data_IF_688247890848
#
_entry.id   IF_688247890848
#
_cell.length_a   1.000
_cell.length_b   1.000
_cell.length_c   1.000
_cell.angle_alpha   90.00
_cell.angle_beta   90.00
_cell.angle_gamma   90.00
#
_symmetry.space_group_name_H-M   'P 1'
#
loop_
_entity.id
_entity.type
_entity.pdbx_description
1 polymer ?
#
# COMPACT_ATOMS: atom_id res chain seq x y z
N UNK A 1 -18.93 5.53 12.19
CA UNK A 1 -19.25 6.77 11.89
C UNK A 1 -19.21 7.93 11.22
N UNK A 2 -17.52 7.43 10.28
CA UNK A 2 -17.52 8.32 8.75
C UNK A 2 -18.37 8.67 7.77
N UNK A 3 -19.54 7.03 7.59
CA UNK A 3 -19.87 7.02 6.20
C UNK A 3 -21.18 8.07 6.34
N UNK A 4 -21.66 8.51 7.53
CA UNK A 4 -22.90 9.12 8.12
C UNK A 4 -22.56 10.35 7.64
N UNK A 5 -21.20 11.10 7.28
CA UNK A 5 -21.38 12.47 6.71
C UNK A 5 -21.56 12.61 5.84
N UNK A 6 -21.07 11.39 4.66
CA UNK A 6 -21.05 11.85 3.22
C UNK A 6 -22.05 11.98 2.61
N UNK A 7 -23.11 11.53 2.87
CA UNK A 7 -25.02 11.15 2.64
C UNK A 7 -25.37 12.79 2.02
N UNK A 8 -24.93 13.77 2.61
CA UNK A 8 -25.24 14.67 2.79
C UNK A 8 -24.47 15.93 2.35
N UNK A 9 -23.45 15.47 1.80
CA UNK A 9 -22.06 16.83 1.83
C UNK A 9 -21.73 16.44 0.50
N UNK A 10 -21.70 16.99 -0.49
CA UNK A 10 -20.64 16.81 -2.15
C UNK A 10 -19.48 17.59 -2.08
N UNK A 11 -19.61 18.91 -1.32
CA UNK A 11 -17.77 19.28 -0.89
C UNK A 11 -17.37 19.62 0.31
N UNK A 12 -16.74 19.03 1.15
CA UNK A 12 -16.25 19.17 2.50
C UNK A 12 -14.79 19.42 2.81
N UNK A 13 -14.49 20.67 3.40
CA UNK A 13 -13.24 20.91 3.78
C UNK A 13 -12.55 20.32 5.17
N UNK A 14 -11.42 19.68 4.73
CA UNK A 14 -11.03 18.55 5.58
C UNK A 14 -9.72 18.96 6.44
N UNK A 15 -9.09 20.20 5.61
CA UNK A 15 -8.21 20.63 6.17
C UNK A 15 -7.69 21.97 5.90
N UNK A 16 -6.62 22.63 6.20
CA UNK A 16 -6.88 24.32 5.95
C UNK A 16 -6.59 24.47 4.26
N UNK A 17 -5.73 23.47 3.89
CA UNK A 17 -5.23 23.79 2.30
C UNK A 17 -6.35 22.20 1.42
N UNK A 18 -7.53 21.55 2.38
CA UNK A 18 -7.43 20.37 1.91
C UNK A 18 -9.05 20.44 1.84
N UNK A 19 -9.96 19.44 0.44
CA UNK A 19 -10.90 19.28 -0.03
C UNK A 19 -11.56 18.42 0.18
N UNK A 20 -12.63 17.41 0.33
CA UNK A 20 -12.82 16.28 -0.29
C UNK A 20 -13.99 16.78 -0.73
N UNK A 21 -14.20 15.63 -1.82
CA UNK A 21 -14.88 16.02 -3.03
C UNK A 21 -15.44 14.35 -3.01
N UNK A 22 -17.08 14.21 -2.98
CA UNK A 22 -17.85 13.18 -3.26
C UNK A 22 -18.79 12.69 -4.43
N UNK A 23 -18.34 13.53 -5.27
CA UNK A 23 -19.32 13.52 -6.34
C UNK A 23 -18.73 12.97 -7.73
N UNK A 24 -19.77 11.85 -8.45
CA UNK A 24 -18.95 11.65 -10.11
C UNK A 24 -18.10 12.25 -10.82
N UNK A 25 -18.57 13.68 -11.11
CA UNK A 25 -18.16 14.68 -11.84
C UNK A 25 -16.58 14.77 -11.53
N UNK A 26 -16.62 14.72 -9.93
CA UNK A 26 -15.15 15.46 -9.24
C UNK A 26 -14.37 14.21 -9.52
N UNK A 27 -14.50 12.74 -9.86
CA UNK A 27 -13.61 11.55 -10.16
C UNK A 27 -13.70 11.80 -11.49
N UNK A 28 -14.19 12.19 -12.34
CA UNK A 28 -13.90 12.46 -13.84
C UNK A 28 -12.79 13.91 -14.24
N UNK A 29 -13.39 14.99 -13.40
CA UNK A 29 -12.21 15.80 -13.31
C UNK A 29 -11.32 15.97 -12.70
N UNK A 30 -10.89 15.32 -11.72
CA UNK A 30 -9.52 14.78 -11.35
C UNK A 30 -8.87 13.81 -11.78
N UNK A 31 -9.72 12.58 -11.60
CA UNK A 31 -8.37 11.51 -12.42
C UNK A 31 -8.94 11.28 -13.85
N UNK A 32 -9.40 12.13 -14.33
CA UNK A 32 -9.86 11.49 -15.86
C UNK A 32 -8.56 12.07 -16.95
N UNK A 33 -8.27 12.10 -18.08
CA UNK A 33 -7.54 12.26 -19.18
C UNK A 33 -7.70 13.58 -19.29
N UNK A 34 -5.97 14.23 -18.95
CA UNK A 34 -5.76 15.57 -19.11
C UNK A 34 -6.02 16.27 -20.16
N UNK A 35 -6.52 17.21 -19.80
CA UNK A 35 -7.65 17.80 -21.34
C UNK A 35 -6.12 19.55 -21.29
N UNK A 36 -5.83 19.32 -22.95
CA UNK A 36 -5.12 20.77 -22.97
C UNK A 36 -5.50 21.73 -22.45
N UNK A 37 -4.53 22.54 -21.49
CA UNK A 37 -4.50 23.77 -20.71
C UNK A 37 -5.27 23.79 -19.48
N UNK A 38 -5.63 22.66 -18.71
CA UNK A 38 -6.03 22.63 -17.90
C UNK A 38 -5.01 22.17 -16.63
N UNK A 39 -4.90 22.55 -15.51
CA UNK A 39 -3.91 22.54 -14.53
C UNK A 39 -4.13 20.89 -13.99
N UNK A 40 -2.97 20.07 -13.80
CA UNK A 40 -3.06 18.81 -13.46
C UNK A 40 -2.83 18.68 -12.00
N UNK A 41 -3.65 17.85 -11.28
CA UNK A 41 -3.23 17.34 -9.94
C UNK A 41 -2.21 16.28 -9.65
N UNK A 42 -1.33 17.09 -9.37
CA UNK A 42 -0.24 16.23 -8.33
C UNK A 42 -0.42 15.68 -6.95
N UNK A 43 0.22 14.17 -7.14
CA UNK A 43 -0.06 13.81 -5.64
C UNK A 43 0.50 14.44 -4.49
N UNK A 44 -0.14 14.23 -3.57
CA UNK A 44 0.52 14.87 -2.59
C UNK A 44 1.69 13.97 -1.71
N UNK A 45 2.44 14.70 -0.97
CA UNK A 45 3.71 14.48 -0.09
C UNK A 45 3.44 13.30 1.08
N UNK A 46 2.23 13.21 0.98
CA UNK A 46 1.87 12.61 1.69
C UNK A 46 2.66 10.42 2.23
N UNK A 47 3.28 10.35 1.22
CA UNK A 47 4.33 9.11 1.43
C UNK A 47 5.83 9.46 0.87
N UNK A 48 6.13 10.41 0.68
CA UNK A 48 7.52 11.32 1.10
C UNK A 48 7.87 11.21 2.42
N UNK A 49 8.70 10.02 2.96
CA UNK A 49 9.11 10.18 4.25
C UNK A 49 10.84 10.50 3.98
N UNK A 50 10.96 11.48 3.20
CA UNK A 50 12.45 11.49 2.68
C UNK A 50 13.61 10.52 2.25
N UNK A 51 12.99 9.35 1.88
CA UNK A 51 13.69 8.59 1.65
C UNK A 51 14.39 8.84 -0.46
N UNK A 52 14.12 9.89 -1.12
CA UNK A 52 14.39 10.35 -2.65
C UNK A 52 13.90 9.60 -3.41
N UNK A 53 13.06 8.27 -3.13
CA UNK A 53 12.66 7.68 -4.46
C UNK A 53 11.05 7.34 -3.48
N UNK A 54 10.07 7.77 -4.10
CA UNK A 54 8.92 7.57 -3.82
C UNK A 54 8.33 6.38 -4.30
N UNK A 55 8.59 5.54 -5.06
CA UNK A 55 8.19 4.36 -5.86
C UNK A 55 7.39 4.94 -7.48
N UNK A 56 6.97 3.75 -7.93
CA UNK A 56 6.18 4.65 -9.15
C UNK A 56 4.96 4.50 -8.76
N UNK A 57 4.30 3.97 -7.41
CA UNK A 57 2.84 4.32 -6.78
C UNK A 57 2.94 5.90 -6.21
N UNK A 58 4.11 6.28 -5.89
CA UNK A 58 4.09 7.99 -5.29
C UNK A 58 4.71 8.75 -6.00
N UNK A 59 4.97 8.60 -7.50
CA UNK A 59 6.18 9.72 -8.32
C UNK A 59 4.70 10.43 -8.36
N UNK A 60 5.17 11.70 -8.36
CA UNK A 60 4.60 12.85 -8.30
C UNK A 60 4.73 14.06 -9.45
N UNK A 61 6.39 13.64 -9.83
CA UNK A 61 6.23 13.91 -11.71
C UNK A 61 5.39 13.04 -12.74
N UNK A 62 4.42 13.48 -13.34
CA UNK A 62 3.96 13.01 -14.33
C UNK A 62 4.47 12.53 -15.48
N UNK A 63 5.28 13.12 -16.08
CA UNK A 63 6.39 12.58 -17.33
C UNK A 63 7.01 11.63 -16.61
N UNK A 64 7.88 11.70 -15.43
CA UNK A 64 8.65 10.19 -14.74
C UNK A 64 7.28 8.97 -14.58
N UNK A 65 6.47 9.50 -13.88
CA UNK A 65 5.76 8.61 -13.72
C UNK A 65 4.72 7.67 -15.18
N UNK A 66 4.97 8.65 -16.29
CA UNK A 66 4.38 8.13 -17.58
C UNK A 66 4.85 7.22 -18.14
N UNK A 67 6.68 7.18 -17.84
CA UNK A 67 7.67 7.30 -18.76
C UNK A 67 7.91 5.36 -17.94
N UNK A 68 7.82 5.53 -16.82
CA UNK A 68 7.72 4.08 -15.37
C UNK A 68 6.49 3.36 -15.95
N UNK A 69 5.37 3.99 -16.14
CA UNK A 69 3.82 3.42 -16.57
C UNK A 69 4.02 2.41 -17.66
N UNK A 70 4.64 3.36 -19.07
CA UNK A 70 5.07 2.41 -20.13
C UNK A 70 5.91 1.11 -20.01
N UNK A 71 6.72 1.54 -19.52
CA UNK A 71 7.63 0.23 -19.33
C UNK A 71 7.15 -0.93 -18.20
N UNK A 72 5.94 -0.61 -17.14
CA UNK A 72 5.56 -1.61 -16.94
C UNK A 72 4.30 -2.59 -17.50
N UNK A 73 3.25 -1.55 -18.49
CA UNK A 73 2.26 -1.77 -19.05
C UNK A 73 2.06 -3.04 -19.66
N UNK A 74 3.19 -3.69 -20.32
CA UNK A 74 3.22 -4.89 -20.65
C UNK A 74 2.88 -6.05 -20.21
N UNK A 75 3.65 -5.92 -18.75
CA UNK A 75 3.38 -6.80 -18.03
C UNK A 75 1.83 -7.38 -17.47
N UNK A 76 0.71 -6.54 -17.87
CA UNK A 76 -0.94 -6.02 -17.38
C UNK A 76 -1.25 -6.55 -18.93
N UNK A 77 -0.77 -6.87 -19.69
CA UNK A 77 -1.37 -7.49 -21.17
C UNK A 77 -2.21 -8.67 -20.51
N UNK A 78 -3.33 -8.46 -21.61
CA UNK A 78 -4.11 -10.19 -21.76
C UNK A 78 -3.50 -11.16 -22.12
N UNK A 79 -2.33 -11.22 -22.46
CA UNK A 79 -1.45 -12.36 -22.64
C UNK A 79 -0.85 -12.77 -21.29
N UNK A 80 -0.09 -11.41 -20.77
CA UNK A 80 0.71 -11.81 -19.22
C UNK A 80 -0.07 -12.06 -18.41
N UNK A 81 -1.30 -11.58 -18.29
CA UNK A 81 -2.02 -11.72 -16.91
C UNK A 81 -2.43 -13.56 -17.25
N UNK A 82 -3.19 -13.56 -18.31
CA UNK A 82 -3.30 -15.48 -18.99
C UNK A 82 -1.91 -16.10 -18.38
N UNK A 83 -1.33 -15.89 -18.74
CA UNK A 83 -0.03 -16.57 -18.52
C UNK A 83 0.19 -16.92 -16.83
N UNK A 84 0.08 -15.98 -16.20
CA UNK A 84 -0.26 -15.94 -14.26
C UNK A 84 -1.18 -16.39 -13.89
N UNK A 85 -2.13 -17.22 -14.57
CA UNK A 85 -3.65 -17.84 -14.24
C UNK A 85 -3.13 -18.75 -13.44
N UNK A 86 -2.50 -20.36 -14.04
CA UNK A 86 -1.58 -21.11 -13.22
C UNK A 86 -1.53 -20.60 -12.06
N UNK A 87 -0.45 -19.79 -11.30
CA UNK A 87 0.11 -19.09 -10.17
C UNK A 87 -1.02 -18.99 -9.37
N UNK A 88 -2.10 -18.53 -9.81
CA UNK A 88 -3.27 -17.71 -9.32
C UNK A 88 -4.25 -18.57 -9.12
N UNK A 89 -4.14 -19.79 -9.20
CA UNK A 89 -5.10 -20.92 -9.09
C UNK A 89 -4.35 -21.74 -8.04
N UNK A 90 -2.97 -21.61 -7.98
CA UNK A 90 -2.20 -22.57 -6.92
C UNK A 90 -2.96 -22.18 -5.53
N UNK A 91 -2.27 -20.37 -5.73
CA UNK A 91 -2.23 -19.59 -4.18
C UNK A 91 -3.71 -19.51 -3.78
N UNK A 92 -4.88 -19.64 -4.76
CA UNK A 92 -6.33 -19.76 -4.55
C UNK A 92 -6.38 -21.20 -3.87
N UNK A 93 -6.37 -22.19 -4.74
CA UNK A 93 -6.32 -23.70 -3.86
C UNK A 93 -5.98 -23.69 -2.50
N UNK A 94 -3.82 -23.38 -2.50
CA UNK A 94 -3.82 -23.18 -1.14
C UNK A 94 -4.89 -22.25 0.08
N UNK A 95 -5.41 -21.51 -0.37
CA UNK A 95 -5.77 -20.27 0.33
C UNK A 95 -6.83 -21.40 0.85
N UNK A 96 -7.71 -21.70 0.11
CA UNK A 96 -8.72 -22.60 0.45
C UNK A 96 -8.83 -23.95 1.33
N UNK A 97 -7.52 -24.84 0.94
CA UNK A 97 -7.46 -25.90 1.85
C UNK A 97 -6.45 -25.42 3.06
N UNK A 98 -6.14 -24.25 3.51
CA UNK A 98 -5.95 -24.19 4.44
C UNK A 98 -7.21 -23.60 5.54
N UNK A 99 -8.12 -23.07 4.65
CA UNK A 99 -9.79 -22.14 5.76
C UNK A 99 -10.51 -23.61 5.31
N UNK A 100 -9.93 -25.07 5.02
CA UNK A 100 -10.51 -26.04 5.37
C UNK A 100 -10.12 -26.56 6.13
N UNK A 101 -8.53 -26.95 6.75
CA UNK A 101 -8.26 -27.25 7.59
C UNK A 101 -8.15 -26.75 8.98
N UNK A 102 -8.51 -25.25 9.12
CA UNK A 102 -8.93 -24.26 10.03
C UNK A 102 -10.55 -24.75 10.85
N UNK A 103 -11.46 -24.72 10.09
CA UNK A 103 -12.60 -25.45 10.16
C UNK A 103 -12.92 -26.17 11.20
N UNK A 104 -13.52 -25.33 12.32
CA UNK A 104 -13.71 -26.12 13.70
C UNK A 104 -12.76 -26.00 14.82
N UNK A 105 -11.60 -25.24 14.20
CA UNK A 105 -10.94 -24.57 15.73
C UNK A 105 -11.05 -23.33 16.00
N UNK A 106 -11.27 -23.25 17.57
CA UNK A 106 -12.00 -22.44 18.57
C UNK A 106 -11.10 -21.37 18.47
N UNK A 107 -10.45 -21.51 18.16
CA UNK A 107 -9.63 -19.69 17.89
C UNK A 107 -9.81 -19.19 16.70
N UNK A 108 -10.48 -19.86 15.84
CA UNK A 108 -11.58 -18.91 14.72
C UNK A 108 -9.74 -18.74 13.41
N UNK A 109 -10.19 -18.35 12.17
CA UNK A 109 -9.32 -17.75 11.59
C UNK A 109 -9.39 -16.38 11.81
N UNK A 110 -8.35 -15.29 11.69
CA UNK A 110 -8.41 -13.88 11.72
C UNK A 110 -8.60 -13.53 10.12
N UNK A 111 -8.97 -13.51 9.24
CA UNK A 111 -9.47 -13.43 7.67
C UNK A 111 -8.67 -11.84 7.36
N UNK A 112 -8.30 -10.86 7.77
CA UNK A 112 -7.10 -10.25 7.72
C UNK A 112 -5.85 -10.40 7.37
N UNK A 113 -5.42 -11.69 8.68
CA UNK A 113 -4.18 -12.09 8.20
C UNK A 113 -4.06 -12.85 7.17
N UNK A 114 -4.82 -13.78 7.09
CA UNK A 114 -5.05 -14.74 5.86
C UNK A 114 -5.17 -13.85 4.32
N UNK A 115 -5.78 -13.32 4.35
CA UNK A 115 -5.85 -12.30 3.05
C UNK A 115 -4.84 -11.37 3.09
N UNK A 116 -4.07 -10.96 3.82
CA UNK A 116 -2.92 -10.60 3.80
C UNK A 116 -1.75 -11.07 3.38
N UNK A 117 -1.54 -12.43 3.89
CA UNK A 117 -0.67 -13.41 3.61
C UNK A 117 -1.25 -13.89 2.30
N UNK A 118 -2.29 -14.26 2.05
CA UNK A 118 -2.76 -15.10 0.43
C UNK A 118 -2.18 -13.62 -0.61
N UNK A 119 -2.39 -12.09 -0.46
CA UNK A 119 -2.45 -11.34 -1.56
C UNK A 119 -0.77 -10.83 -1.44
N UNK A 120 -0.14 -10.89 -0.13
CA UNK A 120 2.02 -11.21 -0.22
C UNK A 120 2.52 -12.29 -0.90
N UNK A 121 2.28 -13.25 -0.98
CA UNK A 121 2.15 -14.48 -1.51
C UNK A 121 2.33 -14.61 -2.96
N UNK A 122 1.24 -13.95 -3.30
CA UNK A 122 0.92 -13.81 -4.43
C UNK A 122 1.42 -13.19 -5.41
N UNK A 123 1.84 -11.83 -4.66
CA UNK A 123 2.69 -10.50 -5.29
C UNK A 123 3.31 -11.25 -5.50
N UNK A 124 4.33 -11.19 -4.78
CA UNK A 124 5.84 -11.68 -4.69
C UNK A 124 6.34 -12.77 -5.99
N UNK A 125 5.31 -13.89 -5.94
CA UNK A 125 5.75 -14.61 -6.65
C UNK A 125 5.52 -14.65 -8.02
N UNK A 126 4.64 -13.24 -8.51
CA UNK A 126 4.18 -12.84 -9.51
C UNK A 126 5.20 -11.82 -9.79
N UNK A 127 5.83 -10.99 -8.95
CA UNK A 127 6.47 -9.87 -9.32
C UNK A 127 8.13 -9.98 -9.40
N UNK A 128 8.57 -11.41 -8.61
CA UNK A 128 9.92 -11.49 -8.29
C UNK A 128 9.78 -12.93 -8.61
N UNK A 129 8.99 -13.75 -8.57
CA UNK A 129 9.34 -15.21 -8.35
C UNK A 129 9.60 -15.95 -7.23
N UNK A 130 9.31 -15.35 -6.07
CA UNK A 130 9.50 -15.70 -4.80
C UNK A 130 8.62 -15.74 -4.00
N UNK A 131 8.56 -17.52 -3.44
CA UNK A 131 7.57 -17.98 -2.56
C UNK A 131 8.26 -16.83 -0.94
N UNK A 132 7.16 -16.65 -0.15
CA UNK A 132 7.01 -16.14 0.85
C UNK A 132 6.39 -16.74 2.18
N UNK A 133 6.17 -18.06 1.37
CA UNK A 133 5.70 -18.82 2.72
C UNK A 133 4.52 -18.64 3.58
N UNK A 134 3.43 -17.45 3.55
CA UNK A 134 3.19 -16.81 4.35
C UNK A 134 1.66 -17.78 4.67
N UNK A 135 1.47 -18.39 3.86
CA UNK A 135 -0.10 -19.27 4.04
C UNK A 135 0.91 -20.68 4.61
N UNK A 136 1.51 -21.13 3.99
CA UNK A 136 2.16 -22.00 4.80
C UNK A 136 2.67 -22.50 5.96
N UNK A 137 3.11 -21.28 6.47
CA UNK A 137 3.55 -21.58 7.61
C UNK A 137 2.62 -20.72 9.10
N UNK A 138 0.80 -20.16 8.06
CA UNK A 138 0.54 -19.25 8.97
C UNK A 138 1.34 -17.99 10.13
N UNK A 139 2.15 -17.46 9.43
CA UNK A 139 3.17 -16.54 9.91
C UNK A 139 3.64 -15.52 8.85
N UNK A 140 3.50 -14.59 9.19
CA UNK A 140 3.97 -12.99 8.85
C UNK A 140 5.21 -12.80 8.73
N UNK A 141 6.01 -12.50 7.76
CA UNK A 141 6.89 -12.37 7.69
C UNK A 141 7.34 -11.01 8.70
N UNK A 142 8.86 -10.88 9.34
CA UNK A 142 9.43 -9.72 9.67
C UNK A 142 8.74 -8.23 9.04
N UNK A 143 9.13 -8.43 7.69
CA UNK A 143 8.84 -7.30 6.92
C UNK A 143 7.32 -7.05 7.29
N UNK A 144 6.93 -7.64 7.41
CA UNK A 144 4.92 -7.74 6.94
C UNK A 144 4.76 -7.15 8.58
N UNK A 145 5.13 -7.47 9.78
CA UNK A 145 4.81 -7.27 10.98
C UNK A 145 5.45 -5.85 10.86
N UNK A 146 6.97 -5.17 10.77
CA UNK A 146 7.06 -4.42 10.67
C UNK A 146 6.44 -2.81 9.96
N UNK A 147 5.83 -3.30 8.68
CA UNK A 147 5.14 -2.69 8.23
C UNK A 147 3.73 -2.14 8.87
N UNK A 148 3.18 -2.92 9.46
CA UNK A 148 2.18 -2.89 10.95
C UNK A 148 2.54 -2.21 11.56
N UNK A 149 3.57 -2.77 12.56
CA UNK A 149 4.00 -1.86 13.59
C UNK A 149 4.23 -0.35 13.11
N UNK A 150 4.96 -0.16 12.11
CA UNK A 150 5.08 1.71 11.60
C UNK A 150 4.01 2.15 10.96
N UNK A 151 2.97 1.62 10.91
CA UNK A 151 1.48 2.47 10.10
C UNK A 151 1.36 3.49 11.23
N UNK A 152 1.61 3.10 12.18
CA UNK A 152 0.84 4.40 12.95
C UNK A 152 1.99 5.99 13.49
N UNK A 153 2.81 5.05 12.94
CA UNK A 153 4.50 6.03 12.77
C UNK A 153 4.49 6.82 11.78
N UNK A 154 3.91 6.20 10.38
CA UNK A 154 3.47 6.80 9.61
C UNK A 154 2.15 7.87 9.23
N UNK A 155 1.44 7.30 10.14
CA UNK A 155 0.48 8.38 10.36
C UNK A 155 0.60 9.67 10.82
N UNK A 156 1.36 9.29 11.63
CA UNK A 156 1.87 10.72 12.80
C UNK A 156 2.41 11.64 12.42
N UNK A 157 3.57 10.96 11.54
CA UNK A 157 4.68 12.10 10.54
C UNK A 157 3.58 12.87 9.59
N UNK A 158 2.71 11.91 9.06
CA UNK A 158 1.77 13.06 8.15
C UNK A 158 1.25 13.93 9.01
N UNK A 159 0.32 13.63 9.79
CA UNK A 159 -0.20 14.86 10.95
C UNK A 159 0.72 15.69 11.32
N UNK A 160 1.92 15.30 11.58
CA UNK A 160 2.67 16.19 12.44
C UNK A 160 2.86 17.31 11.12
N UNK A 161 3.42 17.13 9.37
CA UNK A 161 3.34 18.00 8.50
C UNK A 161 2.51 18.73 8.18
N UNK A 162 1.00 18.35 8.79
CA UNK A 162 0.09 19.40 8.22
C UNK A 162 -0.48 20.54 9.97
N UNK A 163 0.09 19.80 11.50
CA UNK A 163 -0.27 20.43 12.66
C UNK A 163 0.94 20.83 13.56
N UNK A 164 1.44 22.36 13.23
CA UNK A 164 2.82 21.80 13.81
C UNK A 164 2.94 21.64 15.22
N UNK A 165 1.93 21.17 16.00
CA UNK A 165 1.88 21.27 17.68
C UNK A 165 1.62 20.14 17.79
N UNK A 166 1.47 18.93 16.59
CA UNK A 166 1.34 17.78 16.91
C UNK A 166 3.00 16.92 16.65
N UNK A 167 4.36 17.81 16.11
CA UNK A 167 5.57 17.82 16.02
C UNK A 167 5.92 17.53 17.32
N UNK A 168 5.47 18.77 18.18
CA UNK A 168 5.36 18.44 19.70
C UNK A 168 5.72 17.62 20.30
N UNK A 169 4.45 16.71 19.86
CA UNK A 169 3.99 15.73 21.44
C UNK A 169 4.56 14.71 20.28
N UNK A 170 4.62 14.39 19.12
CA UNK A 170 4.95 13.32 18.17
C UNK A 170 6.05 12.25 19.08
N UNK A 171 7.43 12.78 19.58
CA UNK A 171 7.92 11.97 20.54
C UNK A 171 7.76 11.35 21.50
N UNK A 172 6.62 11.51 22.49
CA UNK A 172 6.00 10.71 23.39
C UNK A 172 5.32 9.95 23.18
N UNK A 173 4.49 9.83 21.73
CA UNK A 173 3.92 8.71 21.28
C UNK A 173 4.37 7.67 20.63
N UNK A 174 5.47 7.24 20.25
CA UNK A 174 6.22 7.18 19.23
C UNK A 174 7.06 5.49 20.11
N UNK A 175 6.37 4.98 20.20
CA UNK A 175 7.24 3.39 21.33
C UNK A 175 9.39 3.63 20.84
N UNK A 176 9.90 3.73 21.67
CA UNK A 176 11.11 3.13 22.09
C UNK A 176 11.20 2.08 20.70
N UNK A 177 10.23 0.51 20.98
CA UNK A 177 10.25 -0.45 20.32
C UNK A 177 10.26 -0.38 19.15
N UNK A 178 9.56 0.60 18.56
CA UNK A 178 9.12 1.34 16.90
C UNK A 178 10.29 1.46 16.54
N UNK A 179 11.23 2.66 16.80
CA UNK A 179 11.87 3.15 16.50
C UNK A 179 13.59 2.20 16.30
N UNK A 180 14.03 1.31 17.46
CA UNK A 180 14.34 0.20 16.96
C UNK A 180 14.36 -0.80 15.74
N UNK A 181 13.09 -0.48 15.62
CA UNK A 181 12.54 -1.18 14.02
C UNK A 181 13.19 -0.44 12.70
N UNK A 182 12.57 0.82 12.71
CA UNK A 182 12.94 1.95 11.25
C UNK A 182 14.14 1.40 10.52
N UNK A 183 15.34 0.66 11.10
CA UNK A 183 16.71 0.35 10.28
C UNK A 183 16.43 -0.55 9.86
N UNK A 184 15.62 -1.64 10.31
CA UNK A 184 15.34 -2.77 9.74
C UNK A 184 14.33 -2.81 8.85
N UNK A 185 13.27 -1.86 8.14
CA UNK A 185 12.45 -1.35 7.37
C UNK A 185 13.19 -1.06 6.31
N UNK A 186 13.88 -0.21 6.12
CA UNK A 186 15.09 0.57 5.38
C UNK A 186 15.97 -0.77 4.81
N UNK A 187 16.53 -1.77 5.66
CA UNK A 187 17.53 -2.60 5.42
C UNK A 187 16.85 -3.94 4.55
N UNK A 188 15.25 -4.05 5.26
CA UNK A 188 14.40 -5.40 4.50
C UNK A 188 14.05 -4.74 3.23
N UNK A 189 13.62 -3.67 2.92
CA UNK A 189 13.41 -2.70 1.61
C UNK A 189 14.89 -2.49 0.56
N UNK A 190 15.59 -2.27 1.35
CA UNK A 190 17.34 -2.68 0.32
C UNK A 190 17.58 -4.22 0.42
N UNK A 191 17.31 -5.04 1.29
CA UNK A 191 17.78 -6.29 0.88
C UNK A 191 15.65 -6.78 -0.27
N UNK A 192 15.44 -6.74 -0.28
CA UNK A 192 14.74 -6.69 -1.57
C UNK A 192 14.89 -6.16 -2.47
N UNK A 193 15.55 -5.22 -2.39
CA UNK A 193 15.53 -4.09 -3.72
C UNK A 193 17.29 -4.50 -4.02
N UNK A 194 18.21 -4.89 -3.65
CA UNK A 194 19.39 -5.43 -3.50
C UNK A 194 19.82 -6.34 -4.22
N UNK A 195 18.24 -7.71 -4.53
CA UNK A 195 18.68 -8.74 -5.65
C UNK A 195 17.98 -8.37 -6.37
N UNK A 196 17.42 -7.44 -6.97
CA UNK A 196 16.98 -6.77 -8.16
C UNK A 196 17.79 -6.48 -9.05
N UNK A 197 19.43 -5.96 -8.49
CA UNK A 197 20.24 -5.93 -9.65
C UNK A 197 21.33 -7.15 -10.49
N UNK A 198 20.16 -8.67 -10.49
CA UNK A 198 20.93 -9.10 -12.14
C UNK A 198 19.83 -9.08 -12.78
#
# INVERSE_FOLDING_TARGET
MALAIFDSWVIVRVGPNEIAFSTPQAAIDIYGASKRGQEVFLKTDLMDFGAGDLGFIWENDPAKRKAVGRKILPAFSTKASKSMEPLLHHYIDLFVERMGALRGNKEGALMNDWLLWLGADMAADLAYNRELHHMRNAKSSDFIETLRGTSFVGTLMQLSKKVPIITLITPIFIPLKVLRRIPAVFQAVEYILAFTTI
#
